data_IF_070079308572
#
_entry.id   IF_070079308572
#
_cell.length_a   1.000
_cell.length_b   1.000
_cell.length_c   1.000
_cell.angle_alpha   90.00
_cell.angle_beta   90.00
_cell.angle_gamma   90.00
#
_symmetry.space_group_name_H-M   'P 1'
#
loop_
_entity.id
_entity.type
_entity.pdbx_description
1 polymer ?
#
# COMPACT_ATOMS: atom_id res chain seq x y z
N UNK A 1 22.30 -24.54 -8.99
CA UNK A 1 21.04 -25.08 -9.60
C UNK A 1 20.93 -23.97 -10.62
N UNK A 2 21.90 -23.71 -11.73
CA UNK A 2 21.71 -22.40 -12.32
C UNK A 2 20.21 -22.12 -13.09
N UNK A 3 19.31 -23.22 -13.72
CA UNK A 3 18.47 -23.04 -14.91
C UNK A 3 17.19 -23.05 -13.59
N UNK A 4 17.51 -22.68 -12.19
CA UNK A 4 16.35 -22.84 -11.75
C UNK A 4 15.36 -21.58 -11.61
N UNK A 5 13.91 -21.87 -12.12
CA UNK A 5 13.00 -20.80 -12.62
C UNK A 5 11.62 -20.46 -11.41
N UNK A 6 11.34 -21.44 -10.94
CA UNK A 6 10.09 -21.52 -9.98
C UNK A 6 11.32 -21.99 -8.66
N UNK A 7 11.46 -21.08 -7.36
CA UNK A 7 11.17 -21.92 -6.56
C UNK A 7 10.14 -21.45 -4.90
N UNK A 8 9.60 -22.59 -4.82
CA UNK A 8 8.83 -23.16 -3.61
C UNK A 8 9.06 -23.08 -1.87
N UNK A 9 9.13 -22.42 -1.10
CA UNK A 9 9.50 -23.34 0.20
C UNK A 9 8.77 -22.11 1.18
N UNK A 10 8.26 -23.37 2.54
CA UNK A 10 7.67 -23.25 3.34
C UNK A 10 7.91 -23.58 4.22
N UNK A 11 8.04 -22.50 5.35
CA UNK A 11 8.66 -22.80 6.59
C UNK A 11 9.80 -23.53 6.60
N UNK A 12 10.79 -23.65 5.60
CA UNK A 12 11.90 -24.02 5.15
C UNK A 12 13.48 -23.31 6.61
N UNK A 13 13.73 -24.40 7.51
CA UNK A 13 14.62 -23.81 8.49
C UNK A 13 15.68 -24.22 7.87
N UNK A 14 16.87 -23.43 6.75
CA UNK A 14 17.69 -23.84 6.10
C UNK A 14 19.06 -23.28 7.39
N UNK A 15 19.41 -24.40 7.53
CA UNK A 15 20.32 -24.50 8.61
C UNK A 15 21.83 -23.75 8.24
N UNK A 16 22.23 -23.60 7.12
CA UNK A 16 22.66 -22.27 6.58
C UNK A 16 22.63 -21.43 5.59
N UNK A 17 23.23 -20.46 5.52
CA UNK A 17 22.92 -19.17 4.96
C UNK A 17 22.86 -19.20 4.00
N UNK A 18 21.81 -18.92 2.94
CA UNK A 18 21.54 -19.01 1.52
C UNK A 18 22.57 -18.18 0.68
N UNK A 19 23.55 -18.28 0.57
CA UNK A 19 24.45 -17.77 -0.34
C UNK A 19 24.45 -17.41 -1.50
N UNK A 20 23.22 -18.03 -2.22
CA UNK A 20 22.90 -18.19 -3.88
C UNK A 20 21.18 -18.50 -3.98
N UNK A 21 20.81 -17.43 -4.57
CA UNK A 21 19.62 -17.63 -5.80
C UNK A 21 20.15 -17.67 -6.83
N UNK A 22 18.96 -18.63 -8.01
CA UNK A 22 19.42 -18.64 -9.50
C UNK A 22 19.56 -17.11 -10.10
N UNK A 23 19.86 -16.89 -10.88
CA UNK A 23 19.25 -15.65 -11.84
C UNK A 23 18.22 -15.54 -12.65
N UNK A 24 17.90 -17.21 -13.32
CA UNK A 24 17.17 -17.12 -14.02
C UNK A 24 15.74 -17.55 -13.68
N UNK A 25 15.51 -17.01 -11.91
CA UNK A 25 13.88 -17.41 -11.04
C UNK A 25 13.41 -16.12 -11.75
N UNK A 26 12.10 -17.02 -12.38
CA UNK A 26 10.63 -16.09 -12.68
C UNK A 26 9.95 -15.46 -11.23
N UNK A 27 9.62 -16.53 -10.42
CA UNK A 27 9.21 -16.78 -9.56
C UNK A 27 9.76 -17.29 -8.16
N UNK A 28 10.34 -16.64 -7.01
CA UNK A 28 10.57 -17.08 -5.95
C UNK A 28 9.01 -16.64 -4.90
N UNK A 29 8.76 -17.32 -4.41
CA UNK A 29 8.26 -17.81 -3.35
C UNK A 29 8.70 -18.63 -1.66
N UNK A 30 8.56 -17.72 -0.31
CA UNK A 30 9.31 -17.86 0.45
C UNK A 30 8.84 -17.68 2.07
N UNK A 31 7.85 -18.57 1.98
CA UNK A 31 7.47 -18.08 3.18
C UNK A 31 8.20 -18.44 4.37
N UNK A 32 8.31 -17.33 5.36
CA UNK A 32 9.02 -18.06 6.38
C UNK A 32 10.97 -17.44 6.00
N UNK A 33 11.30 -16.45 4.77
CA UNK A 33 12.52 -16.28 4.56
C UNK A 33 13.40 -15.46 5.19
N UNK A 34 14.69 -16.14 6.01
CA UNK A 34 15.43 -16.31 7.19
C UNK A 34 16.43 -15.21 7.29
N UNK A 35 16.40 -14.38 5.96
CA UNK A 35 17.61 -13.31 5.79
C UNK A 35 16.77 -12.07 6.19
N UNK A 36 18.01 -11.09 6.20
CA UNK A 36 17.46 -9.88 6.65
C UNK A 36 17.65 -9.17 5.57
N UNK A 37 18.06 -9.24 4.45
CA UNK A 37 18.16 -8.86 2.79
C UNK A 37 18.17 -9.90 2.11
N UNK A 38 17.66 -9.60 1.26
CA UNK A 38 18.04 -10.67 -0.36
C UNK A 38 19.53 -10.56 -0.48
N UNK A 39 19.89 -11.92 -0.75
CA UNK A 39 21.65 -11.40 -0.95
C UNK A 39 22.11 -10.97 -2.44
N UNK A 40 23.19 -10.18 -1.53
CA UNK A 40 24.04 -9.16 -2.61
C UNK A 40 24.03 -9.49 -3.98
N UNK A 41 24.78 -10.51 -3.75
CA UNK A 41 24.92 -11.30 -5.49
C UNK A 41 23.57 -11.59 -6.09
N UNK A 42 22.14 -11.74 -5.31
CA UNK A 42 21.50 -12.61 -6.26
C UNK A 42 21.06 -10.89 -7.49
N UNK A 43 20.88 -11.80 -8.63
CA UNK A 43 20.28 -10.77 -9.62
C UNK A 43 19.29 -11.47 -10.31
N UNK A 44 18.33 -10.82 -9.69
CA UNK A 44 16.71 -11.17 -10.34
C UNK A 44 16.49 -10.20 -11.37
N UNK A 45 17.29 -10.60 -12.36
CA UNK A 45 16.24 -9.53 -13.85
C UNK A 45 15.47 -9.65 -14.76
N UNK A 46 15.30 -11.39 -14.24
CA UNK A 46 13.93 -11.98 -14.61
C UNK A 46 13.05 -12.54 -13.77
N UNK A 47 13.20 -12.14 -12.44
CA UNK A 47 12.06 -12.30 -11.55
C UNK A 47 10.96 -11.46 -12.05
N UNK A 48 10.04 -12.57 -11.96
CA UNK A 48 8.09 -11.56 -12.37
C UNK A 48 7.84 -11.60 -10.72
N UNK A 49 7.75 -12.55 -10.07
CA UNK A 49 7.11 -12.55 -8.64
C UNK A 49 8.24 -12.96 -7.45
N UNK A 50 8.10 -11.66 -6.42
CA UNK A 50 8.80 -12.04 -4.97
C UNK A 50 7.69 -11.85 -4.17
N UNK A 51 7.71 -12.96 -3.83
CA UNK A 51 6.70 -13.57 -2.73
C UNK A 51 7.56 -13.80 -1.47
N UNK A 52 7.64 -13.04 -0.15
CA UNK A 52 8.09 -13.20 0.88
C UNK A 52 7.32 -13.27 2.20
N UNK A 53 6.46 -13.74 2.49
CA UNK A 53 5.57 -13.35 3.62
C UNK A 53 6.20 -13.68 4.54
N UNK A 54 5.84 -13.68 6.04
CA UNK A 54 6.72 -13.57 7.54
C UNK A 54 8.27 -13.99 7.14
N UNK A 55 8.22 -12.85 6.47
CA UNK A 55 9.80 -13.22 6.28
C UNK A 55 10.70 -12.10 7.48
N UNK A 56 11.71 -12.44 7.66
CA UNK A 56 12.92 -11.67 8.34
C UNK A 56 13.44 -10.07 8.11
N UNK A 57 13.14 -10.52 7.06
CA UNK A 57 13.40 -8.95 6.08
C UNK A 57 13.30 -7.69 6.75
N UNK A 58 14.51 -7.21 7.19
CA UNK A 58 14.40 -5.56 7.94
C UNK A 58 14.86 -4.60 6.14
N UNK A 59 15.32 -4.84 5.30
CA UNK A 59 14.96 -4.04 3.94
C UNK A 59 15.44 -5.04 3.19
N UNK A 60 14.44 -4.99 2.18
CA UNK A 60 14.20 -5.93 0.82
C UNK A 60 15.65 -6.24 0.21
N UNK A 61 16.07 -4.75 -0.64
CA UNK A 61 17.76 -4.73 -1.48
C UNK A 61 17.89 -3.31 -1.20
N UNK A 62 19.25 -3.11 -1.11
CA UNK A 62 19.73 -1.55 -1.72
C UNK A 62 20.43 -1.67 -2.93
N UNK A 63 19.73 -2.81 -3.95
CA UNK A 63 20.59 -3.01 -5.28
C UNK A 63 20.24 -1.19 -6.11
N UNK A 64 20.94 -0.91 -7.04
CA UNK A 64 20.72 -0.22 -8.24
C UNK A 64 20.55 -0.44 -9.40
N UNK A 65 20.35 -1.95 -9.68
CA UNK A 65 20.21 -2.30 -10.24
C UNK A 65 18.89 -2.62 -10.99
N UNK A 66 17.97 -2.40 -12.02
CA UNK A 66 17.11 -2.22 -12.73
C UNK A 66 15.97 -3.42 -13.09
N UNK A 67 15.11 -4.04 -12.26
CA UNK A 67 14.31 -5.36 -12.37
C UNK A 67 12.86 -4.97 -13.51
N UNK A 68 13.14 -4.87 -14.59
CA UNK A 68 11.76 -4.57 -15.10
C UNK A 68 11.09 -5.15 -15.16
N UNK A 69 11.32 -6.49 -15.14
CA UNK A 69 10.13 -7.79 -14.93
C UNK A 69 9.35 -7.49 -13.94
N UNK A 70 9.87 -7.14 -12.81
CA UNK A 70 9.04 -7.79 -11.28
C UNK A 70 7.59 -7.02 -11.67
N UNK A 71 6.58 -7.90 -11.23
CA UNK A 71 5.10 -7.48 -11.39
C UNK A 71 4.59 -7.28 -9.87
N UNK A 72 5.06 -8.29 -9.33
CA UNK A 72 4.76 -8.20 -7.36
C UNK A 72 5.62 -8.41 -7.17
N UNK A 73 5.45 -7.71 -5.53
CA UNK A 73 5.82 -7.67 -4.00
C UNK A 73 4.57 -8.09 -3.22
N UNK A 74 5.42 -9.58 -2.24
CA UNK A 74 4.15 -9.47 -1.01
C UNK A 74 5.62 -10.05 -0.28
N UNK A 75 5.25 -9.07 0.93
CA UNK A 75 6.16 -8.77 1.81
C UNK A 75 4.95 -9.07 3.32
N UNK A 76 3.80 -9.62 2.65
CA UNK A 76 2.74 -9.38 4.32
C UNK A 76 3.63 -10.43 5.60
N UNK A 77 3.15 -9.64 6.58
CA UNK A 77 3.49 -10.31 7.55
C UNK A 77 5.35 -10.19 7.90
N UNK A 78 5.63 -9.24 7.60
CA UNK A 78 7.48 -9.01 7.56
C UNK A 78 7.71 -8.26 8.92
N UNK A 79 7.58 -8.90 10.20
CA UNK A 79 7.32 -7.86 11.20
C UNK A 79 8.57 -7.10 11.78
N UNK A 80 9.83 -7.61 11.30
CA UNK A 80 11.05 -6.30 10.66
C UNK A 80 10.97 -5.23 10.23
N UNK A 81 10.95 -5.60 9.42
CA UNK A 81 10.54 -4.69 7.73
C UNK A 81 10.30 -3.59 8.35
N UNK A 82 10.71 -2.03 8.19
CA UNK A 82 11.15 -0.92 9.08
C UNK A 82 11.51 0.47 7.81
N UNK A 83 11.55 -0.26 6.54
CA UNK A 83 11.35 0.98 5.82
C UNK A 83 11.80 0.14 4.80
N UNK A 84 10.83 0.77 3.34
CA UNK A 84 10.98 0.04 2.03
C UNK A 84 12.01 -0.04 1.41
N UNK A 85 12.67 -0.39 0.27
CA UNK A 85 13.54 -0.06 -0.64
C UNK A 85 13.16 1.25 -1.78
N UNK A 86 14.29 1.53 -2.73
CA UNK A 86 14.02 2.32 -3.69
C UNK A 86 13.24 1.59 -4.58
N UNK A 87 12.35 1.76 -4.99
CA UNK A 87 11.48 1.38 -6.64
C UNK A 87 11.40 1.97 -7.46
N UNK A 88 12.53 3.11 -7.25
CA UNK A 88 13.20 3.68 -8.98
C UNK A 88 13.29 2.56 -10.18
N UNK A 89 13.88 1.31 -9.18
CA UNK A 89 14.70 0.13 -9.89
C UNK A 89 13.49 -1.23 -10.36
N UNK A 90 12.56 -0.95 -9.91
CA UNK A 90 11.17 -2.00 -10.12
C UNK A 90 9.96 -0.73 -10.85
N UNK A 91 10.35 -0.30 -12.04
CA UNK A 91 9.15 0.43 -12.67
C UNK A 91 7.98 0.14 -13.25
N UNK A 92 8.09 -1.28 -13.33
CA UNK A 92 6.65 -1.99 -13.98
C UNK A 92 5.66 -2.86 -12.76
N UNK A 93 6.59 -2.60 -11.31
CA UNK A 93 5.70 -3.61 -9.97
C UNK A 93 4.01 -2.53 -10.34
N UNK A 94 3.54 -3.95 -10.39
CA UNK A 94 1.84 -3.69 -10.42
C UNK A 94 0.37 -3.70 -9.55
N UNK A 95 1.62 -5.13 -8.21
CA UNK A 95 1.13 -5.01 -6.70
C UNK A 95 2.40 -5.15 -5.71
N UNK A 96 2.42 -4.38 -4.73
CA UNK A 96 2.66 -4.34 -3.39
C UNK A 96 2.02 -4.97 -2.35
N UNK A 97 2.36 -6.12 -1.49
CA UNK A 97 1.53 -6.15 -0.13
C UNK A 97 2.81 -6.37 0.76
N UNK A 98 2.39 -5.00 1.85
CA UNK A 98 3.20 -4.68 2.65
C UNK A 98 2.40 -5.38 4.17
N UNK A 99 1.11 -5.73 3.74
CA UNK A 99 0.21 -5.75 5.37
C UNK A 99 0.69 -6.58 6.36
N UNK A 100 0.78 -6.31 7.43
CA UNK A 100 0.88 -7.03 9.04
C UNK A 100 2.66 -6.44 9.14
N UNK A 101 3.14 -5.56 7.87
CA UNK A 101 4.30 -5.26 8.31
C UNK A 101 4.49 -3.97 9.63
N UNK A 102 4.19 -4.32 11.03
CA UNK A 102 4.02 -3.72 12.03
C UNK A 102 4.93 -2.73 12.77
N UNK A 103 6.50 -3.06 12.24
CA UNK A 103 7.53 -2.04 12.24
C UNK A 103 7.77 -1.17 11.09
N UNK A 104 7.14 -1.07 10.03
CA UNK A 104 7.06 0.06 8.89
C UNK A 104 6.50 1.58 9.37
N UNK A 105 7.89 2.23 9.41
CA UNK A 105 7.39 3.23 9.62
C UNK A 105 7.69 4.46 8.20
N UNK A 106 8.30 4.08 7.96
CA UNK A 106 9.15 5.03 6.36
C UNK A 106 8.81 4.07 5.03
N UNK A 107 8.27 4.84 4.59
CA UNK A 107 8.54 4.29 2.46
C UNK A 107 9.10 5.32 2.23
N UNK A 108 9.82 4.46 0.94
CA UNK A 108 10.76 5.57 0.24
C UNK A 108 9.66 6.30 -0.56
N UNK A 109 10.50 7.57 -1.30
CA UNK A 109 9.31 8.57 -1.51
C UNK A 109 9.41 7.72 -3.46
N UNK A 110 10.17 7.37 -3.81
CA UNK A 110 9.60 6.38 -5.48
C UNK A 110 8.55 5.61 -5.21
N UNK A 111 8.30 5.23 -4.02
CA UNK A 111 6.86 4.46 -4.31
C UNK A 111 5.74 5.42 -4.82
N UNK A 112 5.72 7.14 -4.37
CA UNK A 112 4.66 7.82 -4.83
C UNK A 112 4.42 7.76 -6.48
N UNK A 113 5.84 7.01 -7.00
CA UNK A 113 5.27 7.85 -8.67
C UNK A 113 5.53 6.26 -9.53
N UNK A 114 5.13 4.94 -8.87
CA UNK A 114 4.69 3.85 -9.21
C UNK A 114 3.67 3.70 -9.95
N UNK A 115 3.82 4.58 -11.80
CA UNK A 115 2.75 4.34 -12.54
C UNK A 115 2.00 3.49 -12.51
N UNK A 116 2.42 1.85 -12.87
CA UNK A 116 2.24 1.01 -13.28
C UNK A 116 0.96 0.21 -11.93
N UNK A 117 1.03 0.27 -10.74
CA UNK A 117 0.77 0.02 -9.75
C UNK A 117 -0.68 0.05 -9.49
N UNK A 118 -1.07 -1.06 -9.54
CA UNK A 118 -2.87 -1.38 -9.67
C UNK A 118 -2.79 -1.54 -8.36
N UNK A 119 -2.14 -2.55 -7.52
CA UNK A 119 -2.98 -2.45 -5.89
C UNK A 119 -1.61 -2.30 -4.84
N UNK A 120 -1.87 -1.35 -4.31
CA UNK A 120 -1.02 -0.86 -2.69
C UNK A 120 -1.44 -1.31 -1.35
N UNK A 121 -1.12 -2.39 -0.71
CA UNK A 121 -2.11 -3.28 0.62
C UNK A 121 -0.68 -2.61 1.83
N UNK A 122 -0.99 -1.64 2.62
CA UNK A 122 -0.21 -1.73 3.70
C UNK A 122 -1.00 -1.80 5.11
N UNK A 123 -2.22 -2.57 4.75
CA UNK A 123 -3.14 -3.02 5.72
C UNK A 123 -2.46 -3.03 7.27
N UNK A 124 -2.29 -2.38 8.48
CA UNK A 124 -1.90 -2.99 9.81
C UNK A 124 -0.12 -2.07 9.82
N UNK A 125 -0.26 -1.68 9.29
CA UNK A 125 1.50 -0.74 8.97
C UNK A 125 1.00 -0.16 10.22
N UNK A 126 1.25 -0.53 11.71
CA UNK A 126 0.98 0.47 12.79
C UNK A 126 1.58 1.49 13.02
N UNK A 127 2.90 1.53 12.50
CA UNK A 127 4.19 2.63 13.16
C UNK A 127 3.88 3.28 11.84
N UNK A 128 3.51 3.67 10.76
CA UNK A 128 3.51 4.11 10.01
C UNK A 128 2.88 5.06 9.91
N UNK A 129 3.51 6.37 9.72
CA UNK A 129 3.47 7.82 10.55
C UNK A 129 3.15 8.90 9.24
N UNK A 130 3.13 8.00 7.76
CA UNK A 130 2.89 9.15 6.96
C UNK A 130 3.24 8.09 5.07
N UNK A 131 2.39 8.73 4.16
CA UNK A 131 2.84 8.42 2.67
C UNK A 131 3.63 9.44 2.26
N UNK A 132 3.98 8.96 1.07
CA UNK A 132 4.95 10.05 0.44
C UNK A 132 4.13 11.16 -0.11
N UNK A 133 4.35 12.09 -0.12
CA UNK A 133 3.64 13.75 0.35
C UNK A 133 2.60 13.75 -1.33
N UNK A 134 2.99 13.24 -2.02
CA UNK A 134 2.77 13.44 -3.81
C UNK A 134 2.71 12.00 -4.20
N UNK A 135 1.43 11.90 -4.09
CA UNK A 135 1.47 10.14 -4.78
C UNK A 135 0.64 10.66 -6.34
N UNK A 136 1.38 9.79 -7.46
CA UNK A 136 1.08 9.69 -8.89
C UNK A 136 0.92 9.03 -9.27
N UNK A 137 0.00 7.85 -8.84
CA UNK A 137 0.12 6.34 -9.04
C UNK A 137 -1.27 6.21 -9.92
N UNK A 138 -0.76 6.13 -11.42
CA UNK A 138 -1.50 6.47 -12.48
C UNK A 138 -2.32 5.19 -13.14
N UNK A 139 -1.95 4.00 -12.23
CA UNK A 139 -2.87 2.59 -12.95
C UNK A 139 -3.64 2.25 -11.21
N UNK A 140 -3.62 3.22 -10.03
CA UNK A 140 -3.69 2.59 -9.03
C UNK A 140 -5.57 1.97 -8.94
N UNK A 141 -5.90 1.07 -8.67
CA UNK A 141 -7.42 1.07 -8.51
C UNK A 141 -7.87 0.46 -6.96
N UNK A 142 -6.54 0.30 -6.32
CA UNK A 142 -7.33 -0.32 -4.91
C UNK A 142 -5.78 -0.12 -3.65
N UNK A 143 -6.05 1.18 -2.79
CA UNK A 143 -4.96 1.48 -1.90
C UNK A 143 -5.91 0.90 -0.35
N UNK A 144 -5.37 -0.08 0.27
CA UNK A 144 -5.21 -0.48 1.56
C UNK A 144 -4.86 0.36 2.86
N UNK A 145 -4.80 0.96 3.74
CA UNK A 145 -4.55 1.45 4.52
C UNK A 145 -5.30 1.05 6.10
N UNK A 146 -5.81 0.39 5.56
CA UNK A 146 -6.75 -0.01 7.29
C UNK A 146 -6.26 -0.55 8.10
N UNK A 147 -6.33 0.18 9.65
CA UNK A 147 -5.19 -0.60 10.34
C UNK A 147 -3.87 0.42 10.53
N UNK A 148 -3.49 1.26 10.02
CA UNK A 148 -2.33 2.37 10.43
C UNK A 148 -3.02 3.37 11.30
N UNK A 149 -2.33 2.73 12.48
CA UNK A 149 -3.26 4.02 13.36
C UNK A 149 -2.07 4.87 13.64
N UNK A 150 -0.91 4.98 13.39
CA UNK A 150 -0.42 5.95 13.62
C UNK A 150 -0.09 6.81 12.53
N UNK A 151 -1.12 6.71 11.15
CA UNK A 151 -1.36 7.76 10.05
C UNK A 151 -2.18 8.60 10.56
N UNK A 152 -1.14 10.05 10.38
CA UNK A 152 -2.35 11.36 10.96
C UNK A 152 -2.72 11.81 10.13
N UNK A 153 -1.77 12.28 8.86
CA UNK A 153 -2.44 12.68 7.18
C UNK A 153 -2.41 11.82 6.50
N UNK A 154 -3.37 12.36 5.57
CA UNK A 154 -3.03 11.78 4.26
C UNK A 154 -2.70 12.73 2.89
N UNK A 155 -1.59 12.13 2.42
CA UNK A 155 -0.64 12.73 0.98
C UNK A 155 -2.19 13.27 0.11
N UNK A 156 -1.15 14.39 -0.62
CA UNK A 156 -1.83 14.88 -1.93
C UNK A 156 -1.81 14.32 -3.12
N UNK A 157 -2.96 14.36 -3.33
CA UNK A 157 -3.19 13.21 -4.48
C UNK A 157 -3.01 14.06 -5.97
N UNK A 158 -2.19 13.05 -6.76
CA UNK A 158 -2.21 13.94 -8.29
C UNK A 158 -3.77 14.24 -8.86
N UNK A 159 -3.73 14.89 -10.01
CA UNK A 159 -5.23 15.07 -10.96
C UNK A 159 -5.18 13.60 -11.70
N UNK A 160 -4.15 12.97 -11.96
CA UNK A 160 -3.96 12.15 -12.48
C UNK A 160 -4.44 10.61 -12.25
N UNK A 161 -4.61 10.33 -10.54
CA UNK A 161 -5.30 8.93 -10.07
C UNK A 161 -6.59 8.38 -10.51
N UNK A 162 -6.74 8.47 -11.57
CA UNK A 162 -8.45 8.93 -12.57
C UNK A 162 -8.97 7.09 -12.28
N UNK A 163 -8.19 6.09 -11.68
CA UNK A 163 -8.49 4.64 -11.55
C UNK A 163 -8.57 4.03 -10.47
N UNK A 164 -8.65 4.74 -9.16
CA UNK A 164 -8.96 4.91 -8.15
C UNK A 164 -10.18 4.14 -7.50
N UNK A 165 -11.20 2.86 -7.32
CA UNK A 165 -11.86 2.49 -7.19
C UNK A 165 -12.01 2.14 -5.93
N UNK A 166 -11.25 1.98 -4.98
CA UNK A 166 -10.98 1.22 -3.46
C UNK A 166 -10.47 2.20 -2.47
N UNK A 167 -10.64 3.03 -1.68
CA UNK A 167 -9.75 3.67 -0.60
C UNK A 167 -10.23 2.88 0.56
N UNK A 168 -9.24 2.16 1.32
CA UNK A 168 -9.85 1.61 2.41
C UNK A 168 -8.75 2.28 3.59
N UNK A 169 -9.60 3.41 4.83
CA UNK A 169 -8.51 4.05 5.83
C UNK A 169 -9.37 3.81 7.29
N UNK A 170 -9.89 2.62 7.41
CA UNK A 170 -10.09 2.50 8.44
C UNK A 170 -9.14 2.32 9.59
N UNK A 171 -9.92 2.94 11.24
CA UNK A 171 -8.52 2.52 12.56
C UNK A 171 -7.35 3.52 12.03
N UNK A 172 -7.64 4.23 10.91
CA UNK A 172 -6.58 5.14 10.88
C UNK A 172 -6.76 6.44 11.81
N UNK A 173 -5.66 7.33 12.33
CA UNK A 173 -5.78 8.60 13.04
C UNK A 173 -5.44 9.75 12.21
N UNK A 174 -6.18 9.55 10.66
CA UNK A 174 -6.26 10.70 10.13
C UNK A 174 -7.28 11.59 10.49
N UNK A 175 -6.84 13.08 10.82
CA UNK A 175 -7.59 14.28 11.11
C UNK A 175 -8.16 14.93 10.05
N UNK A 176 -7.94 14.64 9.06
CA UNK A 176 -8.23 15.49 8.01
C UNK A 176 -7.87 15.13 6.18
N UNK A 177 -8.61 14.47 5.73
CA UNK A 177 -8.29 14.39 4.06
C UNK A 177 -7.81 15.80 3.22
N UNK A 178 -6.69 15.36 2.30
CA UNK A 178 -6.24 16.57 1.61
C UNK A 178 -7.64 17.13 0.41
N UNK A 179 -7.46 17.98 0.61
CA UNK A 179 -8.91 18.63 -0.33
C UNK A 179 -8.73 17.85 -1.81
N UNK A 180 -7.54 17.43 -2.43
CA UNK A 180 -7.27 16.47 -4.08
C UNK A 180 -7.79 15.34 -3.64
N UNK A 181 -8.63 14.91 -2.74
CA UNK A 181 -9.33 13.44 -2.65
C UNK A 181 -10.36 13.67 -3.86
N UNK A 182 -10.63 14.94 -3.96
CA UNK A 182 -11.69 15.08 -5.33
C UNK A 182 -11.47 15.01 -6.21
N UNK A 183 -9.94 14.54 -6.40
CA UNK A 183 -9.49 14.32 -8.13
C UNK A 183 -9.70 12.44 -8.22
N UNK A 184 -10.36 11.83 -7.63
CA UNK A 184 -10.93 11.08 -7.02
C UNK A 184 -11.80 10.01 -7.93
N UNK A 185 -11.95 10.94 -9.41
CA UNK A 185 -13.52 10.69 -9.64
C UNK A 185 -14.05 9.64 -9.95
N UNK A 186 -12.89 8.49 -10.26
CA UNK A 186 -13.65 7.25 -10.54
C UNK A 186 -14.07 6.29 -8.86
N UNK A 187 -13.61 7.06 -7.90
CA UNK A 187 -13.88 6.27 -6.69
C UNK A 187 -14.90 6.06 -6.60
N UNK A 188 -15.27 4.29 -6.09
CA UNK A 188 -16.39 3.84 -5.38
C UNK A 188 -16.91 3.73 -4.06
N UNK A 189 -15.31 3.28 -3.58
CA UNK A 189 -15.97 2.76 -1.64
C UNK A 189 -14.74 3.61 -1.28
N UNK A 190 -14.91 4.32 -0.63
CA UNK A 190 -14.50 5.12 0.51
C UNK A 190 -14.68 5.25 2.07
N UNK A 191 -13.98 4.67 2.68
CA UNK A 191 -14.20 3.44 4.09
C UNK A 191 -13.19 4.22 4.87
N UNK A 192 -14.05 5.22 5.66
CA UNK A 192 -13.01 5.70 6.78
C UNK A 192 -13.65 5.04 8.68
N UNK A 193 -14.05 4.12 8.35
CA UNK A 193 -14.61 3.45 9.82
C UNK A 193 -13.42 3.42 10.74
N UNK A 194 -14.40 3.88 11.78
CA UNK A 194 -13.41 4.33 12.97
C UNK A 194 -12.27 4.76 12.57
N UNK A 195 -12.30 5.83 11.88
CA UNK A 195 -11.33 7.01 12.37
C UNK A 195 -11.83 8.29 13.14
N UNK A 196 -11.82 7.82 14.51
CA UNK A 196 -12.12 8.51 15.38
C UNK A 196 -11.69 9.75 15.63
N UNK A 197 -10.41 10.26 15.06
CA UNK A 197 -9.76 11.43 14.73
C UNK A 197 -10.21 12.10 14.01
N UNK A 198 -10.96 11.70 13.12
CA UNK A 198 -11.31 12.33 11.76
C UNK A 198 -12.41 13.83 12.35
N UNK A 199 -11.43 15.28 11.91
CA UNK A 199 -12.42 16.14 12.43
C UNK A 199 -13.38 16.49 11.33
N UNK A 200 -13.24 16.49 9.99
CA UNK A 200 -14.08 17.32 8.81
C UNK A 200 -13.74 16.45 7.41
N UNK A 201 -14.64 16.52 6.38
CA UNK A 201 -14.14 15.91 5.53
C UNK A 201 -14.03 17.34 4.71
N UNK A 202 -13.31 17.26 3.56
CA UNK A 202 -13.07 18.26 2.73
C UNK A 202 -14.50 18.95 1.65
N UNK A 203 -14.70 20.29 1.22
CA UNK A 203 -16.15 20.13 0.55
C UNK A 203 -15.14 19.43 -1.07
N UNK A 204 -14.38 19.37 -1.60
CA UNK A 204 -14.27 18.30 -2.71
C UNK A 204 -14.61 17.18 -2.89
N UNK A 205 -15.01 16.67 -1.05
CA UNK A 205 -15.52 14.78 -1.22
C UNK A 205 -17.06 15.46 -2.59
N UNK A 206 -17.66 16.00 -2.62
CA UNK A 206 -18.32 16.61 -3.61
C UNK A 206 -18.57 16.25 -4.67
N UNK A 207 -17.01 16.33 -5.27
CA UNK A 207 -16.56 15.58 -6.53
C UNK A 207 -16.19 14.13 -7.17
N UNK A 208 -16.35 13.37 -6.05
CA UNK A 208 -16.69 12.26 -6.45
C UNK A 208 -17.36 11.69 -6.76
N UNK A 209 -17.56 11.62 -8.44
CA UNK A 209 -19.15 11.45 -8.93
C UNK A 209 -19.17 10.24 -9.17
N UNK A 210 -18.52 9.23 -8.75
CA UNK A 210 -18.84 7.60 -8.97
C UNK A 210 -18.62 7.09 -7.73
N UNK A 211 -19.02 8.10 -6.17
CA UNK A 211 -19.06 7.01 -4.98
C UNK A 211 -19.95 6.39 -4.99
N UNK A 212 -20.40 5.36 -4.55
CA UNK A 212 -21.54 4.58 -4.22
C UNK A 212 -21.23 4.18 -2.81
N UNK A 213 -20.16 4.06 -2.16
CA UNK A 213 -20.31 3.70 -0.85
C UNK A 213 -19.35 5.02 -0.03
N UNK A 214 -20.07 5.46 1.50
CA UNK A 214 -19.08 6.53 1.79
C UNK A 214 -19.36 5.99 3.36
N UNK A 215 -18.40 5.18 3.99
CA UNK A 215 -18.60 4.54 5.71
C UNK A 215 -17.66 5.77 6.55
N UNK A 216 -18.73 6.52 7.26
CA UNK A 216 -17.76 7.03 8.10
C UNK A 216 -18.56 6.46 9.79
N UNK A 217 -19.07 5.27 9.46
CA UNK A 217 -19.24 4.52 10.80
C UNK A 217 -18.37 4.64 11.94
N UNK A 218 -18.48 5.13 13.41
CA UNK A 218 -17.43 5.10 14.27
C UNK A 218 -16.31 6.95 14.26
N UNK A 219 -16.80 7.66 13.28
CA UNK A 219 -15.99 8.71 13.41
C UNK A 219 -16.68 9.64 14.20
N UNK A 220 -16.12 9.21 15.42
CA UNK A 220 -16.58 9.82 16.80
C UNK A 220 -16.17 11.45 16.72
N UNK A 221 -15.35 12.30 16.30
CA UNK A 221 -15.05 13.51 16.33
C UNK A 221 -15.28 13.89 14.78
N UNK A 222 -16.44 13.74 14.26
CA UNK A 222 -16.35 14.32 12.88
C UNK A 222 -17.80 15.34 13.44
N UNK A 223 -17.40 16.51 13.41
CA UNK A 223 -18.28 17.59 13.58
C UNK A 223 -19.36 17.89 12.68
N UNK A 224 -19.25 17.95 11.58
CA UNK A 224 -20.51 18.18 10.45
C UNK A 224 -20.04 17.17 9.12
N UNK A 225 -21.37 17.25 8.02
CA UNK A 225 -20.59 16.44 6.68
C UNK A 225 -20.54 18.12 5.83
N UNK A 226 -20.20 18.21 5.01
CA UNK A 226 -19.98 18.73 3.86
C UNK A 226 -21.43 19.26 3.16
N UNK A 227 -21.74 20.13 2.66
CA UNK A 227 -22.71 20.30 1.85
C UNK A 227 -23.14 19.87 0.68
N UNK A 228 -21.44 19.78 0.21
CA UNK A 228 -21.43 19.38 -1.03
C UNK A 228 -21.50 17.63 -0.82
N UNK A 229 -21.37 17.14 -0.38
CA UNK A 229 -22.10 15.47 -0.11
C UNK A 229 -23.32 15.33 -0.81
N UNK A 230 -24.16 16.13 -0.73
CA UNK A 230 -25.20 16.22 -1.61
C UNK A 230 -25.13 16.23 -3.42
N UNK A 231 -24.33 16.57 -3.40
CA UNK A 231 -23.78 16.68 -5.04
C UNK A 231 -23.39 15.26 -5.80
N UNK A 232 -23.52 14.50 -4.42
CA UNK A 232 -22.96 12.45 -4.86
C UNK A 232 -23.85 12.26 -5.61
N UNK A 233 -24.46 11.88 -7.08
CA UNK A 233 -25.31 11.70 -7.47
C UNK A 233 -25.77 10.18 -7.57
N UNK A 234 -24.18 9.50 -7.31
CA UNK A 234 -24.20 8.03 -7.72
C UNK A 234 -24.26 7.29 -6.04
N UNK A 235 -23.69 8.22 -4.99
CA UNK A 235 -24.11 7.54 -3.31
C UNK A 235 -25.33 6.74 -3.35
N UNK A 236 -25.09 5.61 -3.26
CA UNK A 236 -26.13 4.22 -2.93
C UNK A 236 -26.09 4.27 -1.22
N UNK A 237 -25.00 4.29 -0.46
CA UNK A 237 -24.61 3.78 0.36
C UNK A 237 -24.24 4.88 1.88
N UNK A 238 -24.42 5.80 2.45
CA UNK A 238 -23.62 6.20 3.20
C UNK A 238 -24.06 5.80 4.86
N UNK A 239 -23.13 5.85 5.53
CA UNK A 239 -22.93 4.92 7.04
C UNK A 239 -22.54 5.99 7.96
N UNK A 240 -22.83 6.69 8.34
CA UNK A 240 -22.76 7.80 9.70
C UNK A 240 -22.91 7.63 10.98
N UNK A 241 -23.23 6.15 11.04
CA UNK A 241 -23.41 5.59 12.77
C UNK A 241 -22.58 5.59 13.78
N UNK A 242 -22.94 6.01 15.14
CA UNK A 242 -21.80 6.47 15.96
C UNK A 242 -20.76 7.43 15.28
N UNK A 243 -21.21 8.78 14.50
CA UNK A 243 -20.84 10.27 14.35
C UNK A 243 -21.37 11.20 15.47
N UNK A 244 -20.41 11.94 15.72
CA UNK A 244 -21.33 13.14 16.76
C UNK A 244 -22.49 13.64 15.84
#
# INVERSE_FOLDING_TARGET
MTNLRVLKLNNVHLCEEIEYLSDQLRFLNWHGYPLKTLPSNFNPTNLLELELPNSSIHLLWTTSKSMETLKVINLSDSQFLSKTPDFSVVPNLERLVLSGCVELHQLHHSLGNLKHLIQLDLRNCKKLTNIPFNICLESLKILVLSGCSSLTHFPKISSNMNYLLELHLEETSIKVLHSSIGHLTSLVVLNLKNCTNLLKLPSTIGSLTSLKTLNLNGCSELDSLPESLGNISSLEKLDITSTC
#
